data_IF_483490354124
#
_entry.id   IF_483490354124
#
_cell.length_a   1.000
_cell.length_b   1.000
_cell.length_c   1.000
_cell.angle_alpha   90.00
_cell.angle_beta   90.00
_cell.angle_gamma   90.00
#
_symmetry.space_group_name_H-M   'P 1'
#
loop_
_entity.id
_entity.type
_entity.pdbx_description
1 polymer ?
#
# COMPACT_ATOMS: atom_id res chain seq x y z
N UNK A 1 10.51 -23.14 -8.74
CA UNK A 1 11.37 -23.46 -7.37
C UNK A 1 10.71 -22.70 -6.63
N UNK A 2 10.12 -22.32 -5.35
CA UNK A 2 8.93 -21.70 -4.73
C UNK A 2 9.98 -21.43 -3.49
N UNK A 3 9.66 -19.55 -3.27
CA UNK A 3 10.40 -19.23 -2.17
C UNK A 3 9.29 -19.36 -1.21
N UNK A 4 9.93 -19.12 0.21
CA UNK A 4 9.47 -19.06 1.59
C UNK A 4 8.92 -17.45 1.54
N UNK A 5 8.02 -17.18 2.16
CA UNK A 5 7.72 -15.87 2.87
C UNK A 5 8.35 -14.76 3.14
N UNK A 6 9.36 -15.79 4.22
CA UNK A 6 10.21 -15.39 4.88
C UNK A 6 11.74 -14.87 3.96
N UNK A 7 12.02 -15.75 3.39
CA UNK A 7 13.08 -15.75 2.29
C UNK A 7 12.91 -14.09 1.23
N UNK A 8 11.63 -14.14 0.74
CA UNK A 8 11.28 -13.00 -0.02
C UNK A 8 11.59 -12.05 0.90
N UNK A 9 11.00 -12.15 1.98
CA UNK A 9 10.96 -10.75 2.82
C UNK A 9 12.69 -10.42 3.17
N UNK A 10 13.53 -11.46 3.18
CA UNK A 10 14.62 -11.07 3.24
C UNK A 10 15.72 -10.65 2.09
N UNK A 11 15.27 -11.30 1.20
CA UNK A 11 16.20 -10.91 -0.42
C UNK A 11 15.58 -8.97 -0.80
N UNK A 12 13.83 -8.93 -0.15
CA UNK A 12 13.46 -7.46 -0.43
C UNK A 12 14.08 -6.25 0.37
N UNK A 13 14.29 -7.05 1.75
CA UNK A 13 14.64 -5.96 2.48
C UNK A 13 16.22 -5.54 2.67
N UNK A 14 17.00 -6.23 1.74
CA UNK A 14 18.70 -6.24 0.92
C UNK A 14 18.98 -5.51 0.08
N UNK A 15 17.25 -4.89 -0.82
CA UNK A 15 17.33 -3.76 -1.38
C UNK A 15 17.85 -2.49 -0.79
N UNK A 16 18.42 -1.35 -1.16
CA UNK A 16 18.72 0.01 -0.88
C UNK A 16 17.31 0.72 -1.11
N UNK A 17 16.62 1.49 -0.26
CA UNK A 17 15.46 2.27 -0.55
C UNK A 17 15.79 3.20 0.26
N UNK A 18 15.46 4.59 -0.14
CA UNK A 18 14.94 5.81 0.26
C UNK A 18 13.72 5.54 1.00
N UNK A 19 13.44 6.42 2.33
CA UNK A 19 12.42 6.81 3.10
C UNK A 19 11.93 7.65 2.67
N UNK A 20 11.20 7.90 1.22
CA UNK A 20 10.28 9.20 0.87
C UNK A 20 8.82 9.21 0.89
N UNK A 21 7.56 8.05 1.82
CA UNK A 21 6.66 7.61 1.90
C UNK A 21 6.50 7.61 3.37
N UNK A 22 5.29 8.13 4.00
CA UNK A 22 4.97 8.16 5.07
C UNK A 22 3.81 6.68 5.24
N UNK A 23 4.53 5.54 5.63
CA UNK A 23 3.56 4.82 5.71
C UNK A 23 3.49 3.69 7.28
N UNK A 24 2.88 2.65 7.34
CA UNK A 24 1.90 2.10 6.48
C UNK A 24 0.82 3.68 6.70
N UNK A 25 -0.21 3.56 4.61
CA UNK A 25 -0.92 4.09 4.29
C UNK A 25 -2.21 3.62 4.74
N UNK A 26 -3.50 4.04 5.42
CA UNK A 26 -5.26 3.79 6.27
C UNK A 26 -5.37 2.42 5.10
N UNK A 27 -6.16 1.64 5.21
CA UNK A 27 -6.54 0.89 4.86
C UNK A 27 -8.33 1.02 5.27
N UNK A 28 -9.06 1.75 4.46
CA UNK A 28 -10.49 2.45 4.87
C UNK A 28 -11.80 1.30 4.34
N UNK A 29 -12.74 0.63 5.05
CA UNK A 29 -13.50 0.45 4.23
C UNK A 29 -14.91 1.38 3.69
N UNK A 30 -15.45 1.06 2.43
CA UNK A 30 -16.11 2.55 1.74
C UNK A 30 -17.43 2.24 2.21
N UNK A 31 -18.10 1.62 3.23
CA UNK A 31 -19.33 0.90 4.06
C UNK A 31 -20.68 2.38 3.04
N UNK A 32 -20.15 2.97 2.72
CA UNK A 32 -21.39 3.79 1.99
C UNK A 32 -21.13 3.23 0.47
N UNK A 33 -20.49 3.17 0.16
CA UNK A 33 -20.19 2.90 -1.48
C UNK A 33 -20.74 1.34 -1.74
N UNK A 34 -20.40 0.33 -0.41
CA UNK A 34 -20.65 -1.14 -0.35
C UNK A 34 -22.27 -1.18 -0.57
N UNK A 35 -22.59 -0.51 0.17
CA UNK A 35 -24.16 -0.33 0.74
C UNK A 35 -24.86 0.26 -0.87
N UNK A 36 -24.44 1.37 -1.15
CA UNK A 36 -24.87 1.55 -2.08
C UNK A 36 -25.10 0.66 -4.28
N UNK A 37 -24.33 -0.15 -3.67
CA UNK A 37 -23.73 -0.92 -4.67
C UNK A 37 -24.69 -2.35 -4.28
N UNK A 38 -25.14 -2.43 -3.25
CA UNK A 38 -25.71 -3.62 -2.41
C UNK A 38 -24.60 -4.85 -2.45
N UNK A 39 -23.77 -4.41 -2.00
CA UNK A 39 -22.10 -5.45 -2.08
C UNK A 39 -21.28 -5.32 -3.12
N UNK A 40 -20.45 -5.42 -2.95
CA UNK A 40 -19.17 -6.26 -2.07
C UNK A 40 -18.86 -5.58 -1.02
N UNK A 41 -18.26 -6.19 -0.11
CA UNK A 41 -17.46 -4.90 0.71
C UNK A 41 -16.31 -4.77 0.45
N UNK A 42 -16.25 -3.34 -0.40
CA UNK A 42 -15.01 -2.33 -0.61
C UNK A 42 -14.36 -1.93 0.08
N UNK A 43 -12.75 -2.07 0.05
CA UNK A 43 -11.51 -1.19 0.52
C UNK A 43 -11.08 -0.66 0.07
N UNK A 44 -10.25 0.58 0.17
CA UNK A 44 -9.73 1.16 -0.39
C UNK A 44 -8.24 1.58 0.61
N UNK A 45 -6.64 1.19 -0.08
CA UNK A 45 -5.70 1.40 0.44
C UNK A 45 -5.86 3.02 -0.34
N UNK A 46 -5.25 3.62 0.74
CA UNK A 46 -4.97 5.11 1.04
C UNK A 46 -3.41 5.55 0.61
N UNK A 47 -3.06 4.66 -0.45
CA UNK A 47 -1.72 4.90 -0.85
C UNK A 47 -1.51 7.04 -1.75
N UNK A 48 -2.97 7.83 -1.78
CA UNK A 48 -2.70 8.93 -1.76
C UNK A 48 -2.32 9.57 -0.30
N UNK A 49 -2.06 8.49 0.33
CA UNK A 49 -1.70 9.70 1.75
C UNK A 49 -0.53 9.38 2.10
N UNK A 50 0.70 9.11 1.06
CA UNK A 50 2.14 8.76 1.08
C UNK A 50 2.85 10.08 1.92
N UNK A 51 2.23 11.24 1.39
CA UNK A 51 2.58 12.40 1.92
C UNK A 51 3.58 13.17 1.07
N UNK A 52 4.37 12.77 0.59
CA UNK A 52 5.55 13.86 0.15
C UNK A 52 4.64 14.52 -1.68
N UNK A 53 4.90 15.50 -1.21
CA UNK A 53 4.42 16.28 -2.90
C UNK A 53 2.72 15.76 -3.29
N UNK A 54 2.12 15.77 -1.82
CA UNK A 54 0.85 15.39 -2.14
C UNK A 54 0.41 13.55 -1.97
N UNK A 55 1.46 12.92 -1.89
CA UNK A 55 1.41 10.83 -2.36
C UNK A 55 1.45 10.64 -3.64
N UNK A 56 0.42 9.89 -3.26
CA UNK A 56 0.49 8.62 -4.60
C UNK A 56 1.41 7.79 -4.86
N UNK A 57 1.09 6.33 -4.83
CA UNK A 57 1.83 4.78 -5.38
C UNK A 57 3.12 5.41 -5.78
N UNK A 58 3.59 6.44 -6.81
CA UNK A 58 4.60 6.74 -7.37
C UNK A 58 5.87 7.03 -6.42
N UNK A 59 5.45 7.74 -5.59
CA UNK A 59 6.42 7.53 -4.34
C UNK A 59 7.06 6.46 -3.65
N UNK A 60 6.30 5.08 -4.06
CA UNK A 60 7.13 3.89 -3.70
C UNK A 60 7.53 3.34 -4.61
N UNK A 61 7.18 3.73 -5.53
CA UNK A 61 8.07 3.17 -6.58
C UNK A 61 9.67 3.96 -6.54
N UNK A 62 10.03 5.22 -6.37
CA UNK A 62 11.30 6.18 -5.94
C UNK A 62 11.73 5.57 -4.89
N UNK A 63 11.39 4.99 -4.09
CA UNK A 63 11.64 4.37 -2.91
C UNK A 63 12.92 3.18 -2.96
#
# INVERSE_FOLDING_TARGET
MTISREELKERLAALPRLQLASLPTPLEELKRLSAHLAGPQIWVKRDDLTGLAFGGNKIREFE
#
